data_IF_198508834649
#
_entry.id   IF_198508834649
#
_cell.length_a   1.000
_cell.length_b   1.000
_cell.length_c   1.000
_cell.angle_alpha   90.00
_cell.angle_beta   90.00
_cell.angle_gamma   90.00
#
_symmetry.space_group_name_H-M   'P 1'
#
loop_
_entity.id
_entity.type
_entity.pdbx_description
1 polymer ?
#
# COMPACT_ATOMS: atom_id res chain seq x y z
N UNK A 1 9.12 1.42 -9.72
CA UNK A 1 10.41 2.05 -9.49
C UNK A 1 10.50 2.45 -8.19
N UNK A 2 11.74 1.63 -7.78
CA UNK A 2 12.45 1.87 -6.55
C UNK A 2 14.15 2.15 -7.23
N UNK A 3 14.61 3.82 -6.31
CA UNK A 3 15.62 4.50 -6.82
C UNK A 3 15.79 4.58 -8.45
N UNK A 4 14.97 4.86 -9.38
CA UNK A 4 14.86 4.49 -10.73
C UNK A 4 14.81 3.18 -11.55
N UNK A 5 14.86 2.20 -10.51
CA UNK A 5 15.05 0.76 -11.15
C UNK A 5 13.38 -0.27 -11.01
N UNK A 6 13.26 -0.81 -12.31
CA UNK A 6 12.00 -1.26 -11.67
C UNK A 6 12.18 -2.47 -10.60
N UNK A 7 11.32 -2.73 -10.12
CA UNK A 7 10.87 -3.83 -8.92
C UNK A 7 10.24 -4.29 -8.87
N UNK A 8 8.82 -3.92 -9.71
CA UNK A 8 7.79 -5.08 -9.73
C UNK A 8 6.54 -3.88 -10.79
N UNK A 9 5.47 -4.41 -10.14
CA UNK A 9 4.25 -3.52 -11.63
C UNK A 9 3.19 -3.46 -10.71
N UNK A 10 2.27 -2.42 -10.96
CA UNK A 10 1.10 -1.98 -10.50
C UNK A 10 -0.06 -2.90 -10.64
N UNK A 11 -0.93 -3.51 -10.05
CA UNK A 11 -1.99 -4.62 -10.23
C UNK A 11 -3.06 -4.07 -10.03
N UNK A 12 -3.83 -2.81 -9.60
CA UNK A 12 -4.53 -2.30 -9.13
C UNK A 12 -4.82 -1.17 -9.24
N UNK A 13 -5.18 -0.02 -9.04
CA UNK A 13 -5.30 1.53 -9.23
C UNK A 13 -6.61 1.65 -8.54
N UNK A 14 -7.12 3.03 -7.97
CA UNK A 14 -8.51 3.87 -8.11
C UNK A 14 -7.86 5.01 -7.02
N UNK A 15 -8.88 5.77 -7.45
CA UNK A 15 -8.84 6.99 -6.10
C UNK A 15 -10.19 6.26 -4.95
N UNK A 16 -8.72 6.56 -4.42
CA UNK A 16 -9.37 6.33 -2.27
C UNK A 16 -9.71 7.81 -2.26
N UNK A 17 -11.15 7.49 -1.79
CA UNK A 17 -12.10 8.83 -1.78
C UNK A 17 -12.00 8.79 0.29
N UNK A 18 -11.54 7.81 1.08
CA UNK A 18 -11.13 8.37 2.18
C UNK A 18 -9.56 9.07 2.99
N UNK A 19 -9.16 8.60 1.56
CA UNK A 19 -7.76 9.27 1.73
C UNK A 19 -7.34 10.39 1.05
N UNK A 20 -8.37 10.42 0.29
CA UNK A 20 -8.02 11.96 -0.76
C UNK A 20 -6.99 11.96 -2.12
N UNK A 21 -6.61 10.70 -2.27
CA UNK A 21 -5.60 10.37 -3.07
C UNK A 21 -5.70 9.01 -4.05
N UNK A 22 -5.18 9.15 -4.79
CA UNK A 22 -4.88 7.51 -6.08
C UNK A 22 -4.31 6.75 -5.06
N UNK A 23 -4.38 5.07 -5.14
CA UNK A 23 -4.22 4.19 -4.56
C UNK A 23 -3.79 3.08 -5.34
N UNK A 24 -2.71 2.34 -5.43
CA UNK A 24 -2.28 1.34 -6.38
C UNK A 24 -2.10 -0.10 -5.41
N UNK A 25 -2.37 -0.86 -5.86
CA UNK A 25 -1.64 -2.32 -5.59
C UNK A 25 -0.76 -2.72 -5.95
N UNK A 26 0.48 -2.74 -5.39
CA UNK A 26 1.69 -3.33 -6.01
C UNK A 26 2.21 -4.45 -5.78
N UNK A 27 2.53 -5.28 -7.32
CA UNK A 27 3.68 -6.97 -6.18
C UNK A 27 4.66 -6.40 -7.01
N UNK A 28 5.39 -6.48 -5.63
CA UNK A 28 7.09 -6.04 -5.50
C UNK A 28 8.19 -7.61 -5.08
N UNK A 29 9.09 -7.39 -6.06
CA UNK A 29 9.87 -8.69 -5.72
C UNK A 29 11.46 -8.09 -5.17
N UNK A 30 11.66 -8.81 -4.54
CA UNK A 30 13.23 -8.61 -4.08
C UNK A 30 13.69 -10.09 -3.86
N UNK A 31 15.02 -10.36 -4.02
CA UNK A 31 15.85 -11.51 -3.60
C UNK A 31 16.05 -11.60 -2.80
N UNK A 32 16.06 -10.58 -1.72
CA UNK A 32 16.00 -10.90 -0.14
C UNK A 32 15.37 -10.52 0.82
N UNK A 33 14.09 -10.38 0.37
CA UNK A 33 12.45 -10.07 0.70
C UNK A 33 11.88 -8.25 0.62
N UNK A 34 11.00 -8.51 0.53
CA UNK A 34 10.79 -6.91 0.99
C UNK A 34 10.05 -6.76 2.53
N UNK A 35 10.63 -6.06 3.09
CA UNK A 35 10.70 -5.47 4.52
C UNK A 35 10.14 -4.30 4.87
N UNK A 36 10.32 -3.53 6.14
CA UNK A 36 10.06 -2.57 6.15
C UNK A 36 10.92 -1.58 6.19
N UNK A 37 12.43 -2.18 6.27
CA UNK A 37 13.44 -1.86 5.85
C UNK A 37 13.99 -1.15 4.54
N UNK A 38 13.41 -2.08 3.75
CA UNK A 38 13.26 -1.95 2.57
C UNK A 38 12.35 -0.49 1.66
N UNK A 39 11.42 -1.05 2.84
CA UNK A 39 10.48 0.39 2.32
C UNK A 39 10.99 1.73 2.89
N UNK A 40 11.63 1.68 3.96
CA UNK A 40 12.15 2.85 4.30
C UNK A 40 13.22 3.66 3.53
N UNK A 41 14.03 2.77 3.14
CA UNK A 41 15.54 3.02 2.73
C UNK A 41 15.86 2.98 1.26
N UNK A 42 14.08 3.07 0.32
CA UNK A 42 14.35 3.52 -0.40
C UNK A 42 12.86 4.73 -1.04
N UNK A 43 13.70 5.31 -2.50
CA UNK A 43 12.35 6.09 -3.08
C UNK A 43 11.58 5.90 -3.63
N UNK A 44 10.62 5.14 -3.67
CA UNK A 44 9.09 4.50 -4.67
C UNK A 44 8.83 5.75 -5.63
N UNK A 45 8.55 5.10 -7.04
CA UNK A 45 7.90 6.16 -7.75
C UNK A 45 7.03 4.80 -8.78
N UNK A 46 6.12 5.95 -9.56
CA UNK A 46 5.09 4.93 -10.01
C UNK A 46 5.33 5.55 -11.41
N UNK A 47 6.15 4.81 -12.52
CA UNK A 47 6.05 5.11 -13.76
C UNK A 47 4.38 4.83 -14.55
N UNK A 48 3.51 5.79 -15.06
CA UNK A 48 2.80 6.14 -15.35
C UNK A 48 2.95 7.40 -16.92
N UNK A 49 2.92 5.62 -18.29
CA UNK A 49 3.01 6.61 -18.93
C UNK A 49 4.22 7.04 -19.64
N UNK A 50 5.12 7.02 -18.99
CA UNK A 50 6.16 7.61 -18.81
C UNK A 50 6.29 8.43 -18.47
N UNK A 51 5.65 9.16 -17.24
CA UNK A 51 5.31 10.10 -16.21
C UNK A 51 5.70 9.32 -14.82
N UNK A 52 6.76 10.14 -13.99
CA UNK A 52 7.08 9.31 -12.86
C UNK A 52 6.91 10.30 -11.91
N UNK A 53 5.60 9.45 -11.01
CA UNK A 53 4.92 9.74 -9.80
C UNK A 53 5.53 9.53 -8.40
N UNK A 54 5.97 10.34 -7.63
CA UNK A 54 6.56 9.70 -6.21
C UNK A 54 5.37 9.15 -5.45
N UNK A 55 5.16 8.52 -4.93
CA UNK A 55 4.43 7.52 -4.09
C UNK A 55 5.31 7.13 -2.82
N UNK A 56 3.99 6.75 -1.43
CA UNK A 56 4.59 6.00 -0.27
C UNK A 56 4.17 4.78 -0.16
N UNK A 57 4.88 4.09 0.19
CA UNK A 57 4.73 2.84 -0.20
C UNK A 57 4.47 1.81 1.60
N UNK A 58 3.64 1.34 1.72
CA UNK A 58 3.56 0.80 2.46
C UNK A 58 3.14 -0.97 2.75
N UNK A 59 3.62 -1.71 3.71
CA UNK A 59 3.39 -3.21 4.09
C UNK A 59 2.14 -3.37 4.40
N UNK A 60 1.15 -2.48 5.04
CA UNK A 60 0.17 -2.38 5.50
C UNK A 60 -1.20 -1.40 4.74
N UNK A 61 -2.33 -1.54 4.43
CA UNK A 61 -3.59 -0.80 4.39
C UNK A 61 -2.68 0.70 4.93
N UNK A 62 -2.65 2.09 4.89
CA UNK A 62 -2.68 3.21 5.42
C UNK A 62 -4.31 3.59 5.82
N UNK A 63 -5.27 2.91 5.42
CA UNK A 63 -6.68 3.33 5.83
C UNK A 63 -6.58 1.89 7.05
N UNK A 64 -7.25 2.33 8.10
CA UNK A 64 -7.74 1.26 9.24
C UNK A 64 -6.64 0.01 9.24
N UNK A 65 -5.26 0.36 9.94
CA UNK A 65 -4.56 -0.35 9.45
C UNK A 65 -4.26 -1.79 10.29
N UNK A 66 -5.11 -1.09 11.32
CA UNK A 66 -5.28 -2.19 12.87
C UNK A 66 -6.56 -3.16 12.31
N UNK A 67 -7.47 -2.66 11.60
CA UNK A 67 -8.75 -3.09 11.05
C UNK A 67 -9.60 -3.31 12.51
N UNK A 68 -9.43 -1.80 13.29
CA UNK A 68 -10.45 -1.22 14.55
C UNK A 68 -11.49 -1.22 14.50
N UNK A 69 -11.94 -0.75 13.31
CA UNK A 69 -13.62 -0.30 12.89
C UNK A 69 -14.16 -1.79 12.66
N UNK A 70 -13.74 -2.64 12.12
CA UNK A 70 -14.30 -4.00 11.42
C UNK A 70 -14.52 -4.49 12.82
N UNK A 71 -13.58 -4.55 13.48
CA UNK A 71 -14.09 -5.51 14.72
C UNK A 71 -14.54 -4.96 15.81
N UNK A 72 -14.78 -4.10 15.91
CA UNK A 72 -15.66 -3.28 16.58
C UNK A 72 -17.54 -3.74 16.77
N UNK A 73 -17.95 -3.92 15.38
CA UNK A 73 -18.35 -4.43 14.56
C UNK A 73 -18.67 -5.95 14.93
N UNK A 74 -17.65 -6.15 15.02
CA UNK A 74 -18.08 -7.82 15.15
C UNK A 74 -17.76 -8.11 16.99
N UNK A 75 -17.24 -7.31 17.02
CA UNK A 75 -17.24 -7.52 18.91
C UNK A 75 -18.68 -7.40 19.26
N UNK A 76 -19.58 -6.05 18.82
CA UNK A 76 -20.51 -5.88 19.32
C UNK A 76 -21.51 -6.94 18.81
N UNK A 77 -21.69 -7.91 17.81
CA UNK A 77 -22.44 -8.51 17.77
C UNK A 77 -21.54 -10.04 18.58
N UNK A 78 -20.64 -10.51 18.73
CA UNK A 78 -20.42 -11.59 19.69
C UNK A 78 -20.76 -11.16 21.14
N UNK A 79 -20.97 -10.03 21.67
CA UNK A 79 -21.85 -9.54 23.16
C UNK A 79 -23.25 -9.74 23.04
N UNK A 80 -23.82 -9.71 21.58
CA UNK A 80 -25.49 -9.81 21.92
C UNK A 80 -25.44 -11.34 21.43
N UNK A 81 -24.56 -12.51 21.82
CA UNK A 81 -24.93 -13.66 21.24
C UNK A 81 -24.44 -14.26 22.28
#
# INVERSE_FOLDING_TARGET
LRDGKPVGEVRSAAYGHTLGRSVALGLIEHGTGVDASFLANGRFEIDLAGGRHAVTAHLRSPYDPKSERVKADAVEIKVAA
#
